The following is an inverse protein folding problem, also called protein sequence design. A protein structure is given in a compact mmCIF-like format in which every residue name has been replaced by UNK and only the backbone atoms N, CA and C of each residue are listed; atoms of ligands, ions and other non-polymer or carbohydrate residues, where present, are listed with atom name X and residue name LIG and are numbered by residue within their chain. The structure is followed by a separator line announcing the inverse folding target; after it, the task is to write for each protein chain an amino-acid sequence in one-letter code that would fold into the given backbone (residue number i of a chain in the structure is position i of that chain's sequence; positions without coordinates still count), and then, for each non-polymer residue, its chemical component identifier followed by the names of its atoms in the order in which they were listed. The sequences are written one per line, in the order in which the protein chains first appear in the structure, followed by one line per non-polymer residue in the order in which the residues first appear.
data_IF_347690996809
#
_entry.id   IF_347690996809
#
_cell.length_a   1.000
_cell.length_b   1.000
_cell.length_c   1.000
_cell.angle_alpha   90.00
_cell.angle_beta   90.00
_cell.angle_gamma   90.00
#
_symmetry.space_group_name_H-M   'P 1'
#
loop_
_entity.id
_entity.type
_entity.pdbx_description
1 polymer ?
#
# COMPACT_ATOMS: atom_id res chain seq x y z
N UNK A 1 10.77 -23.31 14.36
CA UNK A 1 11.10 -24.00 13.01
C UNK A 1 10.09 -24.53 12.39
N UNK A 2 9.73 -24.15 11.88
CA UNK A 2 8.03 -24.60 11.24
C UNK A 2 7.71 -25.25 10.22
N UNK A 3 8.27 -26.38 9.86
CA UNK A 3 8.88 -27.24 8.55
C UNK A 3 7.34 -27.12 7.63
N UNK A 4 8.42 -26.09 6.35
CA UNK A 4 6.72 -25.81 5.49
C UNK A 4 6.53 -27.03 4.92
N UNK A 5 5.16 -27.03 4.79
CA UNK A 5 4.53 -28.73 3.96
C UNK A 5 4.69 -28.43 2.55
N UNK A 6 5.40 -28.46 1.40
CA UNK A 6 5.82 -28.59 0.69
C UNK A 6 5.59 -29.96 -0.22
N UNK A 7 4.79 -30.89 0.37
CA UNK A 7 4.44 -32.18 -0.10
C UNK A 7 2.60 -32.49 -0.54
N UNK A 8 2.54 -31.79 -2.06
CA UNK A 8 1.38 -31.70 -2.87
C UNK A 8 1.91 -32.55 -3.83
N UNK A 9 1.14 -33.87 -4.24
CA UNK A 9 1.14 -34.44 -5.30
C UNK A 9 0.94 -33.69 -6.64
N UNK A 10 1.72 -33.08 -7.48
CA UNK A 10 1.33 -32.47 -8.57
C UNK A 10 1.21 -33.21 -10.10
N UNK A 11 0.57 -33.61 -10.50
CA UNK A 11 0.37 -34.02 -12.43
C UNK A 11 1.26 -33.21 -13.51
N UNK A 12 2.40 -34.09 -13.78
CA UNK A 12 3.45 -33.29 -15.19
C UNK A 12 2.30 -32.62 -16.08
N UNK A 13 2.39 -31.39 -16.51
CA UNK A 13 1.56 -30.70 -17.26
C UNK A 13 0.62 -29.71 -16.42
N UNK A 14 0.02 -29.57 -15.32
CA UNK A 14 -0.66 -28.98 -14.41
C UNK A 14 0.05 -27.71 -14.27
N UNK A 15 -0.83 -26.53 -14.46
CA UNK A 15 -0.21 -25.29 -14.44
C UNK A 15 -1.08 -24.73 -12.76
N UNK A 16 0.46 -24.40 -12.65
CA UNK A 16 0.62 -23.97 -11.16
C UNK A 16 0.74 -22.67 -11.01
N UNK A 17 0.67 -21.76 -9.62
CA UNK A 17 0.90 -20.66 -9.15
C UNK A 17 1.96 -20.32 -8.28
N UNK A 18 3.60 -20.59 -8.03
CA UNK A 18 4.33 -20.26 -7.59
C UNK A 18 5.07 -19.53 -6.18
N UNK A 19 4.57 -19.04 -4.92
CA UNK A 19 5.58 -18.08 -4.65
C UNK A 19 6.43 -18.58 -3.76
N UNK A 20 7.50 -17.33 -3.85
CA UNK A 20 8.70 -17.95 -2.94
C UNK A 20 8.74 -16.80 -1.43
N UNK A 21 9.26 -17.30 -0.89
CA UNK A 21 9.59 -16.96 0.47
C UNK A 21 10.00 -15.25 0.47
N UNK A 22 10.87 -14.53 -0.97
CA UNK A 22 10.26 -13.36 -0.79
C UNK A 22 9.60 -12.53 -1.55
N UNK A 23 8.59 -13.47 -1.66
CA UNK A 23 7.20 -12.63 -2.31
C UNK A 23 7.23 -12.37 -3.85
N UNK A 24 8.45 -13.06 -4.35
CA UNK A 24 8.40 -13.25 -5.90
C UNK A 24 7.16 -13.80 -6.54
N UNK A 25 6.46 -13.80 -7.33
CA UNK A 25 5.46 -14.98 -7.92
C UNK A 25 5.86 -15.30 -9.30
N UNK A 26 5.10 -16.84 -9.31
CA UNK A 26 5.53 -17.13 -10.99
C UNK A 26 4.31 -18.04 -11.10
N UNK A 27 3.86 -18.26 -12.10
CA UNK A 27 3.08 -18.73 -12.98
C UNK A 27 3.82 -20.00 -14.02
N UNK A 28 3.49 -21.16 -13.81
CA UNK A 28 4.38 -22.10 -14.81
C UNK A 28 3.40 -23.26 -14.38
N UNK A 29 4.10 -24.37 -15.66
CA UNK A 29 3.76 -25.58 -15.86
C UNK A 29 4.45 -26.33 -15.27
N UNK A 30 3.82 -27.38 -14.32
CA UNK A 30 4.79 -28.48 -13.63
C UNK A 30 5.18 -29.33 -14.50
N UNK A 31 6.77 -29.67 -14.17
CA UNK A 31 7.35 -30.63 -15.15
C UNK A 31 7.59 -31.98 -14.06
N UNK A 32 8.41 -31.96 -13.10
CA UNK A 32 9.03 -33.04 -12.14
C UNK A 32 9.41 -32.38 -10.92
N UNK A 33 9.08 -33.41 -9.91
CA UNK A 33 10.61 -33.10 -8.81
C UNK A 33 11.73 -33.31 -8.65
N UNK A 34 12.82 -33.17 -8.34
CA UNK A 34 13.89 -33.90 -8.29
C UNK A 34 14.12 -33.96 -6.76
N UNK A 35 14.09 -35.33 -5.76
CA UNK A 35 14.55 -35.35 -4.37
C UNK A 35 15.96 -35.76 -4.28
N UNK A 36 16.39 -36.02 -5.21
CA UNK A 36 18.01 -35.68 -5.08
C UNK A 36 18.31 -34.32 -4.74
N UNK A 37 17.96 -33.33 -5.60
CA UNK A 37 17.95 -31.45 -5.64
C UNK A 37 16.86 -30.92 -4.02
N UNK A 38 16.41 -31.77 -4.03
CA UNK A 38 14.92 -30.89 -3.21
C UNK A 38 14.49 -29.96 -3.45
N UNK A 39 13.94 -30.39 -4.84
CA UNK A 39 13.68 -28.99 -5.96
C UNK A 39 12.47 -29.18 -7.10
N UNK A 40 11.82 -28.69 -7.11
CA UNK A 40 10.62 -28.34 -8.34
C UNK A 40 10.96 -27.84 -9.58
N UNK A 41 11.05 -28.45 -10.93
CA UNK A 41 11.02 -27.80 -11.92
C UNK A 41 10.17 -27.51 -12.79
N UNK A 42 9.80 -25.90 -13.51
CA UNK A 42 8.64 -25.34 -13.97
C UNK A 42 9.05 -25.38 -15.50
N UNK A 43 8.00 -24.82 -16.39
CA UNK A 43 8.38 -24.84 -17.94
C UNK A 43 7.15 -23.65 -18.14
N UNK A 44 7.37 -22.99 -19.51
CA UNK A 44 6.47 -21.83 -19.46
C UNK A 44 6.03 -21.34 -18.53
N UNK A 45 7.00 -20.53 -17.96
CA UNK A 45 6.75 -19.89 -16.50
C UNK A 45 6.94 -18.27 -16.93
N UNK A 46 6.11 -17.68 -16.05
CA UNK A 46 5.78 -16.20 -16.40
C UNK A 46 6.16 -15.37 -14.96
N UNK A 47 7.24 -14.33 -14.80
CA UNK A 47 6.99 -13.71 -13.53
C UNK A 47 5.57 -13.00 -13.62
N UNK A 48 5.33 -12.45 -12.54
CA UNK A 48 4.10 -11.87 -11.84
C UNK A 48 4.41 -10.33 -10.59
N UNK A 49 4.19 -9.93 -11.12
CA UNK A 49 3.40 -8.69 -12.44
C UNK A 49 3.99 -8.47 -13.52
N UNK A 50 5.41 -8.34 -13.39
CA UNK A 50 6.41 -8.01 -14.80
C UNK A 50 5.77 -8.52 -16.13
N UNK A 51 5.41 -10.22 -16.06
CA UNK A 51 5.17 -10.71 -17.55
C UNK A 51 6.04 -11.36 -17.82
N UNK A 52 7.43 -11.10 -17.67
CA UNK A 52 8.94 -11.79 -17.65
C UNK A 52 8.76 -13.14 -18.09
N UNK A 53 8.79 -14.09 -19.43
CA UNK A 53 8.97 -15.07 -19.34
C UNK A 53 9.98 -15.71 -19.17
N UNK A 54 9.92 -17.45 -19.19
CA UNK A 54 11.09 -17.98 -18.63
C UNK A 54 10.64 -19.60 -19.60
N UNK A 55 11.35 -20.43 -20.12
CA UNK A 55 11.33 -21.69 -21.02
C UNK A 55 11.02 -22.37 -19.80
N UNK A 56 12.07 -22.67 -19.11
CA UNK A 56 12.47 -23.55 -17.83
C UNK A 56 12.81 -23.13 -16.81
N UNK A 57 12.48 -23.02 -15.16
CA UNK A 57 13.07 -23.04 -13.98
C UNK A 57 13.45 -23.77 -12.70
N UNK A 58 14.10 -24.23 -12.18
CA UNK A 58 14.37 -24.88 -10.83
C UNK A 58 14.17 -23.90 -9.70
N UNK A 59 13.22 -24.39 -8.75
CA UNK A 59 13.02 -24.13 -7.55
C UNK A 59 13.57 -24.84 -6.70
N UNK A 60 14.22 -24.32 -5.49
CA UNK A 60 14.35 -25.36 -4.33
C UNK A 60 13.05 -25.22 -3.45
N UNK A 61 12.71 -26.29 -2.62
CA UNK A 61 11.65 -26.23 -1.74
C UNK A 61 11.58 -25.65 -0.81
N UNK A 62 12.98 -25.15 -0.36
CA UNK A 62 12.90 -24.27 0.18
C UNK A 62 12.73 -22.48 0.52
N UNK A 63 13.17 -22.36 -0.91
CA UNK A 63 12.81 -21.30 -1.47
C UNK A 63 10.99 -21.17 -1.87
N UNK A 64 10.22 -21.86 -1.84
CA UNK A 64 8.92 -21.96 -2.21
C UNK A 64 7.82 -21.77 -0.62
N UNK A 65 7.15 -21.11 -0.26
CA UNK A 65 6.52 -20.48 0.52
C UNK A 65 5.22 -21.31 0.08
N UNK A 66 4.53 -21.10 -1.11
CA UNK A 66 3.13 -21.93 -1.38
C UNK A 66 3.36 -22.17 -3.02
N UNK A 67 2.52 -23.16 -3.39
CA UNK A 67 2.09 -23.98 -4.69
C UNK A 67 0.96 -23.69 -4.74
N UNK A 68 -0.22 -23.16 -5.74
CA UNK A 68 -1.63 -23.41 -5.73
C UNK A 68 -2.05 -24.05 -7.39
N UNK A 69 -2.89 -24.48 -7.49
CA UNK A 69 -3.36 -25.11 -9.03
C UNK A 69 -4.36 -24.11 -9.63
N UNK A 70 -3.88 -23.74 -11.06
CA UNK A 70 -4.68 -23.44 -11.84
C UNK A 70 -5.92 -23.58 -12.66
N UNK A 71 -6.77 -24.37 -12.55
CA UNK A 71 -7.55 -24.95 -12.96
C UNK A 71 -9.16 -24.47 -13.42
N UNK A 72 -9.75 -24.59 -14.63
CA UNK A 72 -10.59 -23.64 -14.91
C UNK A 72 -12.15 -24.47 -15.44
N UNK A 73 -12.73 -23.93 -15.10
CA UNK A 73 -14.36 -24.07 -15.45
C UNK A 73 -15.43 -23.76 -16.24
N UNK A 74 -16.06 -24.47 -17.35
CA UNK A 74 -16.89 -23.61 -18.40
C UNK A 74 -17.87 -23.24 -17.94
N UNK A 75 -18.54 -22.56 -19.15
CA UNK A 75 -19.07 -21.20 -19.41
C UNK A 75 -20.69 -21.54 -19.10
N UNK A 76 -21.67 -20.78 -18.35
CA UNK A 76 -22.94 -20.82 -18.33
C UNK A 76 -23.58 -19.20 -18.54
N UNK A 77 -23.71 -19.00 -19.34
CA UNK A 77 -24.53 -17.54 -19.41
C UNK A 77 -25.25 -16.87 -18.78
N UNK A 78 -25.28 -15.28 -18.55
CA UNK A 78 -26.40 -14.61 -18.21
C UNK A 78 -25.49 -12.80 -18.18
N UNK A 79 -26.79 -12.21 -18.71
CA UNK A 79 -25.75 -10.75 -18.95
C UNK A 79 -25.72 -10.17 -17.75
N UNK A 80 -24.62 -9.35 -17.25
CA UNK A 80 -24.39 -8.26 -16.43
C UNK A 80 -23.19 -7.48 -16.80
N UNK A 81 -23.58 -6.27 -17.17
CA UNK A 81 -22.29 -5.48 -17.43
C UNK A 81 -21.27 -5.02 -16.68
N UNK A 82 -20.36 -5.62 -17.08
CA UNK A 82 -18.60 -5.58 -15.97
C UNK A 82 -17.82 -6.30 -16.63
N UNK A 83 -16.72 -5.47 -16.92
CA UNK A 83 -14.97 -6.08 -17.45
C UNK A 83 -14.94 -7.13 -16.13
N UNK A 84 -15.23 -8.14 -16.67
CA UNK A 84 -14.18 -9.50 -15.71
C UNK A 84 -13.31 -9.11 -15.13
N UNK A 85 -12.87 -8.42 -13.55
CA UNK A 85 -12.33 -8.41 -12.71
C UNK A 85 -11.30 -10.29 -12.83
N UNK A 86 -9.87 -10.13 -13.23
CA UNK A 86 -9.05 -11.46 -13.14
C UNK A 86 -9.32 -12.22 -11.89
N UNK A 87 -9.23 -13.10 -11.36
CA UNK A 87 -9.34 -13.74 -10.25
C UNK A 87 -8.22 -13.68 -9.08
N UNK A 88 -7.12 -13.21 -10.10
CA UNK A 88 -5.79 -13.06 -8.84
C UNK A 88 -6.00 -11.52 -8.51
N UNK A 89 -7.08 -10.95 -9.27
CA UNK A 89 -7.22 -9.45 -8.48
C UNK A 89 -8.23 -9.89 -7.59
N UNK A 90 -9.35 -10.19 -8.07
CA UNK A 90 -10.75 -10.83 -6.27
C UNK A 90 -9.69 -11.48 -5.27
N UNK A 91 -8.76 -12.21 -5.54
CA UNK A 91 -8.05 -12.98 -4.33
C UNK A 91 -7.01 -12.02 -3.49
N UNK A 92 -6.23 -11.30 -4.22
CA UNK A 92 -5.53 -9.95 -3.89
C UNK A 92 -6.46 -9.08 -2.86
N UNK A 93 -7.42 -8.60 -4.06
CA UNK A 93 -8.32 -7.55 -2.83
C UNK A 93 -9.23 -8.41 -1.67
N UNK A 94 -9.04 -9.69 -1.13
CA UNK A 94 -9.49 -10.28 -0.75
C UNK A 94 -8.43 -10.29 0.74
N UNK A 95 -7.01 -10.61 0.05
CA UNK A 95 -6.26 -10.59 1.09
C UNK A 95 -5.82 -9.35 1.65
N UNK A 96 -5.89 -8.89 0.91
CA UNK A 96 -5.47 -7.39 1.35
C UNK A 96 -6.78 -6.59 2.04
N UNK A 97 -7.84 -6.96 1.69
CA UNK A 97 -9.23 -6.62 2.73
C UNK A 97 -9.08 -7.43 3.95
N UNK A 98 -9.12 -8.58 4.11
CA UNK A 98 -9.21 -9.11 5.68
C UNK A 98 -7.50 -8.73 6.47
N UNK A 99 -6.63 -8.02 5.75
CA UNK A 99 -5.18 -7.92 6.63
C UNK A 99 -5.81 -6.29 7.17
N UNK A 100 -5.87 -5.47 6.08
CA UNK A 100 -6.65 -4.17 6.71
C UNK A 100 -7.79 -4.27 7.83
N UNK A 101 -8.55 -4.98 7.59
CA UNK A 101 -9.99 -5.48 8.48
C UNK A 101 -9.35 -6.20 10.02
N UNK A 102 -8.20 -6.81 10.02
CA UNK A 102 -7.90 -7.51 11.17
C UNK A 102 -6.75 -6.40 11.88
N UNK A 103 -6.39 -5.30 11.41
CA UNK A 103 -5.65 -4.15 11.78
C UNK A 103 -6.78 -2.64 12.27
N UNK A 104 -7.82 -3.22 11.62
CA UNK A 104 -8.95 -2.11 12.06
C UNK A 104 -10.06 -2.54 13.02
N UNK A 105 -10.26 -3.77 12.98
CA UNK A 105 -10.75 -4.77 14.40
C UNK A 105 -9.70 -5.03 15.36
N UNK A 106 -8.60 -4.43 15.54
CA UNK A 106 -7.93 -4.82 16.81
C UNK A 106 -7.22 -3.11 16.91
N UNK A 107 -7.71 -1.85 16.55
CA UNK A 107 -8.15 -0.73 17.04
C UNK A 107 -7.41 -0.71 18.15
N UNK A 108 -6.76 0.73 18.77
CA UNK A 108 -6.41 0.98 19.87
C UNK A 108 -7.45 2.37 20.29
N UNK A 109 -8.43 2.52 20.83
CA UNK A 109 -8.71 3.67 21.01
C UNK A 109 -7.98 4.14 22.65
N UNK A 110 -7.99 5.54 21.88
CA UNK A 110 -6.93 6.03 23.66
C UNK A 110 -7.67 7.37 23.88
N UNK A 111 -8.51 7.24 25.37
CA UNK A 111 -9.05 8.50 25.90
C UNK A 111 -8.50 8.83 26.86
N UNK A 112 -7.42 8.41 27.60
CA UNK A 112 -6.83 8.41 28.70
C UNK A 112 -5.10 8.65 28.35
N UNK A 113 -4.31 9.29 29.38
CA UNK A 113 -2.89 8.72 29.16
C UNK A 113 -2.64 7.72 30.35
N UNK A 114 -2.81 6.86 29.96
CA UNK A 114 -2.60 5.22 30.46
C UNK A 114 -1.26 4.49 29.51
N UNK A 115 -1.42 2.78 30.18
CA UNK A 115 -0.25 2.32 29.45
C UNK A 115 -0.70 2.32 27.84
N UNK A 116 -1.80 2.11 27.23
CA UNK A 116 -2.08 2.13 26.07
C UNK A 116 -1.60 2.91 25.31
N UNK A 117 -1.82 4.67 26.00
CA UNK A 117 -0.97 6.08 25.19
C UNK A 117 0.33 5.43 25.14
N UNK A 118 0.78 4.95 26.72
CA UNK A 118 2.20 4.89 26.91
C UNK A 118 2.93 3.80 25.12
N UNK A 119 2.43 2.54 25.14
CA UNK A 119 2.72 1.49 24.31
C UNK A 119 2.68 2.64 22.98
N UNK A 120 0.98 3.30 22.51
CA UNK A 120 0.83 4.20 21.38
C UNK A 120 2.37 4.79 20.46
N UNK A 121 2.92 5.78 21.81
CA UNK A 121 4.21 6.87 21.59
C UNK A 121 5.47 5.64 21.37
N UNK A 122 5.42 4.51 22.00
CA UNK A 122 6.49 3.79 21.79
C UNK A 122 6.47 3.02 20.18
N UNK A 123 5.70 2.62 19.68
CA UNK A 123 5.30 2.67 18.46
C UNK A 123 5.59 3.47 17.59
N UNK A 124 5.25 4.77 17.53
CA UNK A 124 5.34 6.08 16.89
C UNK A 124 6.45 6.61 16.60
N UNK A 125 7.08 6.49 18.50
CA UNK A 125 8.72 7.09 17.97
C UNK A 125 9.26 6.40 17.47
N UNK A 126 8.97 4.85 17.09
CA UNK A 126 10.15 4.20 16.65
C UNK A 126 10.04 4.28 14.73
N UNK A 127 8.60 5.00 14.29
CA UNK A 127 8.56 4.60 12.82
C UNK A 127 8.89 5.86 12.13
N UNK A 128 8.77 5.98 10.91
CA UNK A 128 9.54 6.71 9.51
C UNK A 128 8.14 7.34 9.01
N UNK A 129 7.02 6.59 8.75
CA UNK A 129 6.08 6.85 8.15
C UNK A 129 4.76 6.49 8.58
N UNK A 130 3.89 7.42 9.21
CA UNK A 130 2.38 7.34 9.63
C UNK A 130 2.06 7.69 8.74
N UNK A 131 0.14 7.15 8.59
CA UNK A 131 -0.99 7.83 7.92
C UNK A 131 -1.92 8.34 8.99
N UNK A 132 -2.07 9.61 8.91
CA UNK A 132 -2.83 10.70 9.91
C UNK A 132 -4.15 11.34 8.97
N UNK A 133 -5.42 10.81 10.01
CA UNK A 133 -6.37 11.81 9.47
C UNK A 133 -6.94 12.20 10.96
N UNK A 134 -8.23 13.10 10.65
CA UNK A 134 -8.51 13.91 11.90
C UNK A 134 -9.90 14.35 11.97
N UNK A 135 -11.18 14.20 12.69
CA UNK A 135 -12.30 13.90 12.37
C UNK A 135 -12.52 15.34 12.99
N UNK A 136 -13.45 15.95 12.76
CA UNK A 136 -13.98 17.13 13.61
C UNK A 136 -13.15 18.50 12.63
N UNK A 137 -12.17 18.16 12.02
CA UNK A 137 -11.69 18.99 11.06
C UNK A 137 -11.71 19.63 9.75
N UNK A 138 -12.58 19.07 9.27
CA UNK A 138 -13.53 19.35 8.14
C UNK A 138 -13.49 21.36 8.08
N UNK A 139 -14.02 21.37 8.81
CA UNK A 139 -14.32 23.07 9.09
C UNK A 139 -13.14 24.06 9.52
N UNK A 140 -11.62 23.71 9.21
CA UNK A 140 -10.42 23.84 9.32
C UNK A 140 -10.08 24.67 10.48
N UNK A 141 -9.91 26.23 10.66
CA UNK A 141 -10.40 26.78 11.65
C UNK A 141 -11.17 27.17 12.58
N UNK A 142 -12.21 26.16 12.14
CA UNK A 142 -13.75 26.99 12.59
C UNK A 142 -14.02 25.32 13.63
N UNK A 143 -13.39 24.43 12.78
CA UNK A 143 -13.75 23.13 13.68
C UNK A 143 -12.99 23.12 14.71
N UNK A 144 -13.39 21.83 15.35
CA UNK A 144 -11.86 21.27 16.25
C UNK A 144 -11.58 19.80 15.73
N UNK A 145 -10.60 19.20 16.36
CA UNK A 145 -10.50 17.57 16.02
C UNK A 145 -11.05 17.24 16.91
N UNK A 146 -11.81 16.17 17.11
CA UNK A 146 -12.68 15.31 18.16
C UNK A 146 -11.91 14.28 18.46
N UNK A 147 -11.22 13.27 17.46
CA UNK A 147 -10.28 12.02 17.29
C UNK A 147 -8.91 12.66 16.50
N UNK A 148 -8.18 12.64 16.40
CA UNK A 148 -6.49 11.92 15.82
C UNK A 148 -6.46 10.58 15.40
N UNK A 149 -6.51 10.57 13.94
CA UNK A 149 -6.83 8.69 13.69
C UNK A 149 -5.11 8.44 13.01
N UNK A 150 -4.13 7.83 13.91
CA UNK A 150 -2.78 7.19 12.80
C UNK A 150 -2.60 6.09 13.18
N UNK A 151 -2.44 6.05 11.93
CA UNK A 151 -2.03 4.19 11.46
C UNK A 151 -0.56 3.96 10.77
N UNK A 152 0.18 3.21 11.49
CA UNK A 152 1.24 2.83 11.31
C UNK A 152 1.67 0.81 11.48
N UNK A 153 2.20 0.39 10.12
CA UNK A 153 2.55 -0.31 9.75
C UNK A 153 0.87 -1.26 9.66
N UNK A 154 0.45 -2.06 10.77
CA UNK A 154 -0.46 -2.89 11.13
C UNK A 154 -1.24 -2.90 12.06
N UNK A 155 -1.23 -1.34 12.36
CA UNK A 155 -1.40 -0.82 13.60
C UNK A 155 -2.53 0.06 13.68
N UNK A 156 -3.61 0.76 13.98
CA UNK A 156 -4.16 1.84 14.23
C UNK A 156 -4.60 2.91 15.40
N UNK A 157 -4.20 3.56 15.69
CA UNK A 157 -4.68 4.32 17.20
C UNK A 157 -5.04 5.49 17.01
N UNK A 158 -6.32 5.32 17.56
CA UNK A 158 -7.34 6.27 17.73
C UNK A 158 -7.37 7.32 19.04
N UNK A 159 -6.82 8.47 19.03
CA UNK A 159 -6.96 9.41 20.39
C UNK A 159 -7.79 10.77 20.45
N UNK A 160 -8.54 10.37 20.96
CA UNK A 160 -9.95 10.80 21.69
C UNK A 160 -9.15 12.11 22.04
N UNK A 161 -9.40 13.27 21.31
CA UNK A 161 -8.43 14.28 21.83
C UNK A 161 -9.74 15.31 22.39
N UNK A 162 -11.18 15.24 22.49
CA UNK A 162 -12.41 16.08 23.30
C UNK A 162 -11.83 14.57 24.99
N UNK A 163 -11.12 13.81 25.20
CA UNK A 163 -11.38 13.39 26.48
C UNK A 163 -9.85 13.23 27.10
N UNK A 164 -8.83 13.27 26.12
CA UNK A 164 -7.55 13.89 26.38
C UNK A 164 -6.98 15.42 26.46
N UNK A 165 -8.04 16.09 25.97
CA UNK A 165 -8.14 16.88 26.02
C UNK A 165 -6.96 18.59 25.79
N UNK A 166 -6.93 19.60 25.00
CA UNK A 166 -5.97 20.14 24.82
C UNK A 166 -4.68 20.11 24.87
N UNK A 167 -4.22 19.29 26.10
CA UNK A 167 -3.10 19.00 26.93
C UNK A 167 -2.55 17.72 25.82
N UNK A 168 -3.19 16.81 25.20
CA UNK A 168 -2.69 15.94 24.12
C UNK A 168 -1.79 16.75 23.15
N UNK A 169 -2.23 17.92 22.95
CA UNK A 169 -1.41 19.18 21.51
C UNK A 169 -0.47 19.81 22.04
N UNK A 170 -1.03 20.91 23.03
CA UNK A 170 0.05 21.96 24.14
C UNK A 170 0.68 21.59 24.91
N UNK A 171 0.65 20.57 26.10
CA UNK A 171 1.08 20.57 26.77
C UNK A 171 3.16 20.34 26.19
N UNK A 172 4.08 21.09 27.36
CA UNK A 172 4.79 21.22 26.99
C UNK A 172 5.62 19.08 26.82
N UNK A 173 6.22 19.08 25.75
CA UNK A 173 6.61 18.14 25.38
C UNK A 173 5.68 17.17 24.56
N UNK A 174 4.88 17.59 24.13
CA UNK A 174 3.81 16.65 23.61
C UNK A 174 4.09 16.13 22.33
N UNK A 175 4.00 14.54 22.45
CA UNK A 175 4.40 13.72 21.79
C UNK A 175 3.66 13.93 20.39
N UNK A 176 2.28 13.76 20.40
CA UNK A 176 1.47 14.30 19.00
C UNK A 176 2.47 15.08 18.35
N UNK A 177 2.47 16.12 19.00
CA UNK A 177 2.78 17.66 18.64
C UNK A 177 4.12 17.76 17.62
N UNK A 178 5.49 16.68 18.27
CA UNK A 178 6.61 16.48 18.16
C UNK A 178 6.52 15.67 16.67
N UNK A 179 5.32 14.48 16.79
CA UNK A 179 5.08 13.46 15.77
C UNK A 179 4.96 14.57 14.66
N UNK A 180 3.49 15.64 14.14
CA UNK A 180 3.29 16.16 13.37
C UNK A 180 3.93 17.08 12.87
N UNK A 181 4.67 17.78 13.70
CA UNK A 181 6.07 19.04 12.90
C UNK A 181 7.23 18.06 12.82
N UNK A 182 7.10 16.69 12.96
CA UNK A 182 8.60 16.30 12.71
C UNK A 182 8.79 16.48 11.16
N UNK A 183 10.24 16.97 10.98
CA UNK A 183 10.15 16.66 9.19
C UNK A 183 10.81 15.40 9.46
N UNK A 184 11.35 14.44 10.05
CA UNK A 184 11.75 13.48 9.27
C UNK A 184 10.51 12.33 9.29
N UNK A 185 9.68 12.32 10.53
CA UNK A 185 8.31 11.73 10.08
C UNK A 185 7.61 11.56 9.14
N UNK A 186 7.64 11.05 8.01
CA UNK A 186 6.69 11.07 6.74
C UNK A 186 5.18 11.18 7.31
N UNK A 187 4.20 11.92 7.08
CA UNK A 187 2.53 11.68 6.80
C UNK A 187 2.11 11.87 5.85
N UNK A 188 1.38 10.81 5.74
CA UNK A 188 0.52 10.07 4.45
C UNK A 188 -0.94 10.85 5.01
N UNK A 189 -1.28 11.72 4.21
CA UNK A 189 -2.64 11.98 4.75
C UNK A 189 -3.53 12.11 2.70
N UNK A 190 -4.98 12.24 3.15
CA UNK A 190 -5.63 12.37 2.11
C UNK A 190 -6.38 13.79 2.15
N UNK A 191 -5.67 14.83 1.01
CA UNK A 191 -6.20 16.12 1.02
C UNK A 191 -6.15 16.84 2.52
N UNK A 192 -5.03 17.28 2.77
CA UNK A 192 -4.88 17.87 4.13
C UNK A 192 -5.09 19.02 4.40
N UNK A 193 -5.82 19.86 3.13
CA UNK A 193 -6.10 21.11 3.56
C UNK A 193 -6.34 21.08 4.76
N UNK A 194 -7.72 21.30 5.23
CA UNK A 194 -8.26 21.41 5.89
C UNK A 194 -7.90 20.78 7.72
N UNK A 195 -7.25 19.92 7.12
CA UNK A 195 -6.67 19.09 8.46
C UNK A 195 -5.65 20.44 8.81
N UNK A 196 -4.41 20.75 7.71
CA UNK A 196 -3.47 21.85 7.95
C UNK A 196 -4.12 23.15 8.62
N UNK A 197 -5.58 23.68 8.12
CA UNK A 197 -5.61 24.47 8.74
C UNK A 197 -5.91 24.96 10.17
N UNK A 198 -6.47 23.64 10.54
CA UNK A 198 -7.11 23.18 11.60
C UNK A 198 -6.13 23.24 12.85
N UNK A 199 -5.00 22.29 12.24
CA UNK A 199 -3.88 22.18 13.39
C UNK A 199 -3.29 23.24 13.49
N UNK A 200 -3.07 24.05 12.63
CA UNK A 200 -2.09 25.53 12.55
C UNK A 200 -3.10 26.57 13.81
N UNK A 201 -4.51 26.76 13.41
CA UNK A 201 -5.30 27.47 13.75
C UNK A 201 -5.23 27.34 15.49
N UNK A 202 -5.71 26.30 15.62
CA UNK A 202 -6.33 25.59 16.87
C UNK A 202 -5.18 25.12 17.95
N UNK A 203 -4.46 24.81 17.24
CA UNK A 203 -3.91 23.61 18.23
C UNK A 203 -2.08 24.33 17.77
N UNK A 204 -1.79 25.17 17.47
CA UNK A 204 -0.57 25.99 16.80
C UNK A 204 0.33 24.63 16.57
N UNK A 205 -0.13 23.86 15.91
CA UNK A 205 0.74 22.86 15.03
C UNK A 205 0.86 23.16 13.62
N UNK A 206 1.89 23.03 13.22
CA UNK A 206 2.59 23.25 11.86
C UNK A 206 2.98 21.65 11.59
N UNK A 207 2.17 21.02 10.44
CA UNK A 207 1.94 19.67 9.51
C UNK A 207 3.42 20.12 8.93
N UNK A 208 4.24 19.12 8.89
CA UNK A 208 5.41 19.11 8.05
C UNK A 208 5.67 17.50 7.21
N UNK A 209 6.40 17.31 6.26
CA UNK A 209 6.76 16.54 5.76
C UNK A 209 5.62 15.52 5.56
N UNK A 210 4.94 15.62 4.38
CA UNK A 210 3.63 15.25 4.14
C UNK A 210 3.76 14.16 2.65
N UNK A 211 3.19 13.41 2.76
CA UNK A 211 2.77 12.63 1.72
C UNK A 211 1.31 13.02 1.62
N UNK A 212 0.71 13.58 0.61
CA UNK A 212 -0.58 13.91 0.34
C UNK A 212 -1.66 12.77 -0.65
N UNK A 213 -1.99 12.16 -0.61
CA UNK A 213 -2.60 11.06 -1.62
C UNK A 213 -3.41 11.62 -2.74
N UNK A 214 -4.37 12.80 -2.51
CA UNK A 214 -4.83 13.20 -3.70
C UNK A 214 -3.79 14.47 -4.60
N UNK A 215 -2.75 14.84 -3.67
CA UNK A 215 -1.72 15.42 -4.85
C UNK A 215 -0.99 15.17 -5.48
N UNK A 216 -0.84 13.59 -5.08
CA UNK A 216 0.14 12.61 -5.65
C UNK A 216 -0.85 12.05 -7.12
N UNK A 217 -2.05 11.69 -6.77
CA UNK A 217 -3.04 11.38 -8.13
C UNK A 217 -3.16 12.57 -9.09
N UNK A 218 -3.06 13.70 -8.56
CA UNK A 218 -3.30 14.66 -9.38
C UNK A 218 -1.89 15.03 -10.21
N UNK A 219 -0.94 14.69 -9.51
CA UNK A 219 0.44 15.00 -10.60
C UNK A 219 0.11 13.37 -11.47
N UNK A 220 -0.09 12.23 -10.90
CA UNK A 220 0.56 11.36 -12.02
C UNK A 220 -0.76 11.59 -12.82
N UNK A 221 -1.90 11.90 -12.35
CA UNK A 221 -3.23 12.40 -13.92
C UNK A 221 -2.75 13.55 -14.83
N UNK A 222 -1.54 14.35 -14.19
CA UNK A 222 -1.52 15.46 -15.03
C UNK A 222 -3.21 16.41 -14.54
N UNK A 223 -3.91 15.66 -13.61
CA UNK A 223 -5.15 16.68 -13.15
C UNK A 223 -5.20 17.74 -12.49
N UNK A 224 -5.04 19.12 -12.34
CA UNK A 224 -4.81 20.12 -11.44
C UNK A 224 -5.85 20.97 -10.95
N UNK A 225 -6.71 20.57 -10.56
CA UNK A 225 -7.87 20.46 -9.87
C UNK A 225 -9.43 20.05 -9.90
N UNK A 226 -9.32 18.57 -9.90
CA UNK A 226 -10.65 17.91 -9.98
C UNK A 226 -9.85 16.96 -8.13
N UNK A 227 -10.90 17.52 -7.34
CA UNK A 227 -10.59 17.04 -5.74
C UNK A 227 -11.55 15.57 -6.32
N UNK A 228 -10.63 14.50 -6.26
CA UNK A 228 -10.84 13.45 -6.19
C UNK A 228 -11.01 12.73 -4.57
N UNK A 229 -11.88 11.65 -4.36
CA UNK A 229 -12.63 11.06 -2.83
C UNK A 229 -11.69 10.31 -2.64
N UNK A 230 -11.32 10.06 -1.44
CA UNK A 230 -10.39 9.11 -0.79
C UNK A 230 -11.35 7.46 -1.67
N UNK A 231 -12.96 6.99 -1.44
CA UNK A 231 -13.35 5.81 -1.93
C UNK A 231 -12.85 5.44 -3.69
N UNK A 232 -12.60 6.65 -4.19
CA UNK A 232 -12.36 6.82 -6.03
C UNK A 232 -10.66 6.10 -5.83
N UNK A 233 -9.93 6.61 -4.53
CA UNK A 233 -8.86 6.33 -5.02
C UNK A 233 -8.46 4.89 -4.36
N UNK A 234 -9.25 4.35 -2.85
CA UNK A 234 -9.39 3.20 -2.80
C UNK A 234 -9.78 2.10 -3.96
N UNK A 235 -10.80 2.57 -4.44
CA UNK A 235 -10.87 1.78 -6.10
C UNK A 235 -9.71 1.40 -6.76
N UNK A 236 -9.42 2.85 -7.57
CA UNK A 236 -8.59 2.38 -8.18
C UNK A 236 -7.38 2.19 -7.97
N UNK A 237 -6.70 2.21 -6.73
CA UNK A 237 -4.95 1.94 -6.19
C UNK A 237 -5.31 0.99 -5.68
N UNK A 238 -6.72 0.34 -4.63
CA UNK A 238 -6.25 -0.66 -3.94
C UNK A 238 -7.17 -1.91 -5.00
N UNK A 239 -7.84 -1.78 -5.16
CA UNK A 239 -8.80 -2.40 -6.14
C UNK A 239 -9.80 -3.23 -5.06
N UNK A 240 -10.24 -2.22 -3.98
CA UNK A 240 -10.99 -2.49 -3.30
C UNK A 240 -12.47 -1.58 -3.36
N UNK A 241 -13.53 -2.29 -2.81
CA UNK A 241 -14.65 -1.56 -2.73
C UNK A 241 -14.92 0.28 -1.86
N UNK A 242 -14.63 1.43 -2.77
CA UNK A 242 -14.71 2.51 -2.74
C UNK A 242 -15.90 3.00 -1.20
N UNK A 243 -16.53 2.19 -1.26
CA UNK A 243 -17.56 2.52 -0.19
C UNK A 243 -17.72 1.84 1.14
N UNK A 244 -16.32 1.25 1.67
CA UNK A 244 -15.55 0.75 2.33
C UNK A 244 -15.51 1.31 3.59
N UNK A 245 -14.89 2.88 2.81
CA UNK A 245 -14.51 4.35 3.91
C UNK A 245 -15.73 5.30 4.52
N UNK A 246 -16.92 4.41 3.23
CA UNK A 246 -18.08 6.07 3.43
C UNK A 246 -18.60 5.58 3.82
N UNK A 247 -19.07 5.60 5.76
CA UNK A 247 -20.01 6.50 6.46
C UNK A 247 -20.68 7.70 6.01
N UNK A 248 -22.12 7.66 5.66
CA UNK A 248 -22.83 8.62 5.56
C UNK A 248 -22.80 8.93 7.03
N UNK A 249 -22.02 9.82 7.26
CA UNK A 249 -22.14 10.42 8.53
C UNK A 249 -22.90 12.07 8.29
N UNK A 250 -23.96 12.04 8.42
CA UNK A 250 -24.71 13.33 7.58
C UNK A 250 -24.99 14.48 8.83
N UNK A 251 -24.33 13.65 10.36
CA UNK A 251 -24.53 14.76 11.24
C UNK A 251 -23.42 14.79 11.54
N UNK A 252 -22.72 16.02 11.36
CA UNK A 252 -20.66 16.23 11.90
C UNK A 252 -20.93 16.53 13.76
N UNK A 253 -22.33 16.40 14.04
CA UNK A 253 -22.57 16.89 16.01
C UNK A 253 -22.04 15.39 16.11
N UNK A 254 -22.20 14.45 15.35
CA UNK A 254 -22.12 12.87 16.28
C UNK A 254 -20.57 12.69 16.78
N UNK A 255 -19.63 12.97 16.15
CA UNK A 255 -17.89 13.07 16.22
C UNK A 255 -18.05 13.81 17.37
N UNK A 256 -19.32 14.68 18.51
CA UNK A 256 -18.58 15.27 19.33
C UNK A 256 -19.07 14.35 20.60
N UNK A 257 -19.90 13.50 20.58
CA UNK A 257 -21.05 12.95 21.61
C UNK A 257 -19.91 11.60 21.86
N UNK A 258 -20.24 11.39 23.14
CA UNK A 258 -19.14 10.65 24.22
C UNK A 258 -20.30 9.95 25.20
N UNK A 259 -19.94 8.44 25.40
CA UNK A 259 -18.85 7.97 24.16
C UNK A 259 -19.22 7.63 23.06
N UNK A 260 -17.80 7.28 22.07
CA UNK A 260 -18.06 7.59 20.56
C UNK A 260 -18.63 6.45 20.03
N UNK A 261 -19.90 6.87 19.24
CA UNK A 261 -20.39 5.35 18.55
C UNK A 261 -19.29 4.23 18.04
N UNK A 262 -19.67 2.61 18.43
CA UNK A 262 -18.52 2.19 17.90
C UNK A 262 -18.46 2.15 16.46
N UNK A 263 -19.48 2.63 15.30
CA UNK A 263 -19.62 2.40 14.34
C UNK A 263 -18.57 3.64 13.37
N UNK A 264 -18.49 5.33 14.28
CA UNK A 264 -17.76 6.07 13.84
C UNK A 264 -16.45 5.58 13.82
N UNK A 265 -15.67 5.00 15.31
CA UNK A 265 -14.43 4.69 15.74
C UNK A 265 -13.87 3.81 14.42
N UNK A 266 -15.19 2.35 14.17
CA UNK A 266 -14.47 1.63 13.06
C UNK A 266 -14.30 2.69 11.77
N UNK A 267 -15.00 2.98 11.41
CA UNK A 267 -15.34 4.30 10.03
C UNK A 267 -14.22 5.28 10.11
N UNK A 268 -13.53 5.82 11.44
CA UNK A 268 -12.10 6.24 11.71
C UNK A 268 -11.06 5.50 11.23
N UNK A 269 -11.22 4.42 11.89
CA UNK A 269 -9.95 3.26 11.74
C UNK A 269 -9.96 2.92 10.33
N UNK A 270 -11.14 2.62 9.87
CA UNK A 270 -10.72 2.02 8.37
C UNK A 270 -9.86 3.36 7.55
N UNK A 271 -10.62 4.83 7.54
CA UNK A 271 -10.08 5.31 6.60
C UNK A 271 -8.50 5.74 7.04
N UNK A 272 -8.22 5.91 8.34
CA UNK A 272 -6.12 5.97 8.33
C UNK A 272 -5.92 4.28 7.93
N UNK A 273 -6.31 3.66 7.86
CA UNK A 273 -6.09 2.43 7.28
C UNK A 273 -5.71 2.53 5.94
N UNK A 274 -6.62 3.02 5.39
CA UNK A 274 -6.59 2.69 3.84
C UNK A 274 -5.61 3.90 3.56
N UNK A 275 -5.72 5.16 3.95
CA UNK A 275 -5.01 5.98 3.59
C UNK A 275 -3.17 5.66 3.49
N UNK A 276 -3.06 4.61 4.87
CA UNK A 276 -1.83 4.42 4.91
C UNK A 276 -1.36 3.42 3.68
N UNK A 277 -1.91 2.49 3.31
CA UNK A 277 -2.30 1.15 2.57
C UNK A 277 -2.07 2.03 0.75
N UNK A 278 -2.36 3.20 0.64
CA UNK A 278 -2.57 3.93 -0.58
C UNK A 278 -1.12 4.14 -1.06
N UNK A 279 -0.09 4.79 -0.03
CA UNK A 279 1.37 5.35 0.06
C UNK A 279 1.74 4.76 -1.00
N UNK A 280 2.20 3.15 -1.07
CA UNK A 280 2.51 2.20 -1.85
C UNK A 280 2.53 2.13 -3.15
N UNK A 281 1.29 1.82 -3.27
CA UNK A 281 0.77 1.80 -5.45
C UNK A 281 0.51 3.14 -5.60
N UNK A 282 0.28 4.55 -5.06
CA UNK A 282 0.89 5.85 -5.36
C UNK A 282 2.26 5.93 -5.58
N UNK A 283 2.78 5.52 -4.56
CA UNK A 283 4.27 5.77 -4.94
C UNK A 283 5.03 5.45 -6.06
N UNK A 284 4.42 3.74 -6.37
CA UNK A 284 5.09 3.10 -7.63
C UNK A 284 4.42 3.75 -8.78
N UNK A 285 2.76 4.26 -8.85
CA UNK A 285 2.62 4.79 -9.95
C UNK A 285 3.41 6.13 -10.18
N UNK A 286 3.47 6.80 -9.69
CA UNK A 286 4.35 7.82 -9.44
C UNK A 286 5.91 7.91 -9.91
N UNK A 287 6.63 7.27 -9.61
CA UNK A 287 7.76 7.00 -10.18
C UNK A 287 7.88 5.56 -11.33
N UNK A 288 6.84 5.23 -11.97
CA UNK A 288 7.25 3.93 -13.23
C UNK A 288 7.43 4.83 -14.46
N UNK A 289 7.20 6.05 -14.50
CA UNK A 289 7.86 6.76 -15.69
C UNK A 289 9.34 6.83 -15.41
N UNK A 290 9.94 7.22 -14.04
CA UNK A 290 11.05 7.46 -13.87
C UNK A 290 11.92 5.89 -13.87
N UNK A 291 11.44 5.03 -13.33
CA UNK A 291 12.12 3.84 -13.22
C UNK A 291 12.00 2.94 -14.60
N UNK A 292 10.91 3.19 -15.08
CA UNK A 292 11.09 2.73 -16.65
C UNK A 292 12.07 3.18 -17.71
N UNK A 293 12.46 4.60 -17.40
CA UNK A 293 13.40 5.10 -17.96
C UNK A 293 15.20 4.58 -17.39
N UNK A 294 14.89 4.87 -16.12
CA UNK A 294 16.31 3.81 -15.44
C UNK A 294 16.43 2.30 -16.22
N UNK A 295 15.61 1.56 -16.70
CA UNK A 295 15.66 0.48 -17.12
C UNK A 295 16.37 0.51 -18.69
N UNK A 296 16.01 1.46 -19.45
CA UNK A 296 16.24 1.76 -20.89
C UNK A 296 17.89 2.14 -20.68
N UNK A 297 18.06 3.15 -19.70
CA UNK A 297 19.10 3.23 -19.31
C UNK A 297 20.09 1.78 -18.94
N UNK A 298 19.92 1.08 -18.23
CA UNK A 298 20.62 -0.14 -17.60
C UNK A 298 21.05 -1.30 -18.63
N UNK A 299 19.65 -1.33 -19.61
CA UNK A 299 19.54 -2.16 -20.82
C UNK A 299 20.29 -1.36 -22.03
N UNK A 300 20.43 -0.30 -22.57
CA UNK A 300 21.00 0.46 -23.21
C UNK A 300 22.29 -0.11 -24.24
N UNK A 301 22.92 -0.48 -23.23
CA UNK A 301 24.44 -0.40 -23.38
C UNK A 301 24.25 -1.98 -22.74
N UNK A 302 24.38 -2.77 -21.98
CA UNK A 302 24.66 -4.05 -21.24
C UNK A 302 23.66 -4.67 -22.00
N UNK A 303 23.03 -5.12 -23.10
CA UNK A 303 22.11 -5.75 -23.38
C UNK A 303 22.36 -5.69 -25.19
N UNK A 304 23.15 -5.36 -25.98
CA UNK A 304 23.54 -4.89 -27.07
C UNK A 304 24.33 -6.43 -27.27
N UNK A 305 24.06 -6.48 -28.65
CA UNK A 305 24.87 -7.83 -28.87
C UNK A 305 26.06 -7.29 -29.32
N UNK A 306 27.23 -8.37 -29.45
CA UNK A 306 28.73 -8.36 -28.83
C UNK A 306 28.84 -7.51 -30.83
N UNK A 307 28.19 -8.53 -31.47
CA UNK A 307 28.30 -8.04 -32.73
C UNK A 307 28.04 -6.53 -33.40
N UNK A 308 26.91 -5.97 -32.77
CA UNK A 308 26.77 -4.94 -33.50
C UNK A 308 27.31 -3.82 -32.15
N UNK A 309 27.68 -4.03 -31.29
CA UNK A 309 28.67 -3.43 -29.92
C UNK A 309 30.14 -2.83 -31.12
N UNK A 310 30.53 -4.54 -31.76
CA UNK A 310 31.86 -4.23 -32.49
C UNK A 310 31.60 -3.55 -33.44
N UNK A 311 30.60 -3.15 -34.27
CA UNK A 311 30.27 -2.30 -35.36
C UNK A 311 30.13 -1.00 -35.10
N UNK A 312 29.63 -0.24 -33.85
CA UNK A 312 29.59 0.86 -33.34
C UNK A 312 31.03 1.37 -32.85
N UNK A 313 31.88 0.48 -32.35
CA UNK A 313 33.09 0.66 -32.57
C UNK A 313 33.87 0.91 -33.45
N UNK A 314 33.66 0.56 -34.64
CA UNK A 314 34.69 0.34 -35.63
C UNK A 314 33.96 1.43 -36.01
N UNK A 315 33.19 2.40 -36.04
CA UNK A 315 32.45 3.48 -36.57
C UNK A 315 33.26 4.80 -35.82
N UNK A 316 33.05 4.20 -34.64
CA UNK A 316 33.61 6.21 -33.47
C UNK A 316 34.92 5.91 -34.04
N UNK A 317 35.95 4.82 -34.00
CA UNK A 317 37.49 4.35 -34.40
C UNK A 317 37.39 5.25 -36.13
N UNK A 318 37.10 5.08 -37.44
CA UNK A 318 36.68 5.57 -38.32
C UNK A 318 36.36 7.44 -37.99
N UNK A 319 35.44 7.73 -37.09
CA UNK A 319 35.41 8.97 -37.36
C UNK A 319 36.54 9.91 -36.14
N UNK A 320 37.36 9.18 -35.43
CA UNK A 320 38.92 9.87 -34.82
C UNK A 320 39.73 9.53 -35.81
N UNK A 321 39.74 8.81 -37.04
CA UNK A 321 41.01 8.92 -37.97
C UNK A 321 40.32 9.90 -39.02
N UNK A 322 39.40 10.63 -39.32
CA UNK A 322 38.60 11.31 -40.48
C UNK A 322 38.62 12.96 -39.55
N UNK A 323 39.37 12.93 -38.62
CA UNK A 323 39.73 14.77 -38.22
C UNK A 323 41.31 14.76 -38.34
#
# INVERSE_FOLDING_TARGET
MSSNNVHGQFTKGQKLFVTLVDDRNFEGTFSRQSEARNSIVFYNISFVPDGKNFEQLEFKLSEIFKIASLEGEEIGEDVDDGRCMDDSVQKFCGALYEKVKECVEQHVFIDQTDENFADAIRVLDSTDTVAVTAEGSNQGRFGYITVLCIAVHNSVFLFDIMNLGMRAFKAAGSFLKKLLESKRVLKVTHNCRFLSDCLKHKYEITLQNVFDTQACHSVITNNRGCSVRLSELVSEYLKLPGNICEEQVTDSSLWRQRPLEPQLVLAAAWRVALIRKLKSPLDDALYAPFDKMCQLYLTSVRDIDDALEAKIAVVCILFIFLR
#
